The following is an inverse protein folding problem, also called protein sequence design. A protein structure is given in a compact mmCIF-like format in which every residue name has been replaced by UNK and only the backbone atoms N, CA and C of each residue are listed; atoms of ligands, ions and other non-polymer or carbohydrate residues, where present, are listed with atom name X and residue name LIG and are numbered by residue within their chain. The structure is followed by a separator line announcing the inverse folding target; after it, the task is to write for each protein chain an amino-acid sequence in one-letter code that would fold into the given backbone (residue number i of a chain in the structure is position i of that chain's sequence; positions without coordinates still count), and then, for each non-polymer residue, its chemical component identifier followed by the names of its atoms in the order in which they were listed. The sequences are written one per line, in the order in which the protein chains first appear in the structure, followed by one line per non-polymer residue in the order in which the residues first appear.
data_IF_240949299590
#
_entry.id   IF_240949299590
#
_cell.length_a   1.000
_cell.length_b   1.000
_cell.length_c   1.000
_cell.angle_alpha   90.00
_cell.angle_beta   90.00
_cell.angle_gamma   90.00
#
_symmetry.space_group_name_H-M   'P 1'
#
loop_
_entity.id
_entity.type
_entity.pdbx_description
1 polymer ?
#
# COMPACT_ATOMS: atom_id res chain seq x y z
N UNK A 1 4.96 11.65 51.11
CA UNK A 1 5.68 12.58 50.56
C UNK A 1 5.94 11.90 49.27
N UNK A 2 4.78 12.36 47.74
CA UNK A 2 4.27 11.89 46.59
C UNK A 2 5.86 12.75 46.12
N UNK A 3 6.83 11.83 45.33
CA UNK A 3 7.28 12.65 44.27
C UNK A 3 6.42 13.31 43.28
N UNK A 4 6.29 14.58 43.14
CA UNK A 4 5.52 15.07 41.85
C UNK A 4 6.77 15.20 40.85
N UNK A 5 6.44 14.71 39.55
CA UNK A 5 6.99 15.00 38.32
C UNK A 5 6.68 15.51 37.54
N UNK A 6 7.12 16.72 37.75
CA UNK A 6 6.95 17.46 36.05
C UNK A 6 7.03 16.95 35.32
N UNK A 7 7.03 16.55 33.98
CA UNK A 7 6.57 15.82 32.99
C UNK A 7 6.60 17.11 31.88
N UNK A 8 6.51 18.36 31.92
CA UNK A 8 6.70 19.58 31.36
C UNK A 8 7.87 20.00 31.42
N UNK A 9 8.57 19.46 32.09
CA UNK A 9 10.13 19.85 32.15
C UNK A 9 11.31 19.28 31.35
N UNK A 10 12.19 19.85 30.89
CA UNK A 10 13.03 19.07 29.63
C UNK A 10 13.74 18.03 30.62
N UNK A 11 13.89 17.67 31.63
CA UNK A 11 14.80 17.18 32.48
C UNK A 11 14.36 16.78 33.61
N UNK A 12 14.54 14.97 34.42
CA UNK A 12 14.24 15.50 35.49
C UNK A 12 14.72 16.14 36.58
N UNK A 13 14.77 16.27 37.93
CA UNK A 13 15.49 16.23 38.74
C UNK A 13 16.87 15.09 38.87
N UNK A 14 16.87 14.12 38.60
CA UNK A 14 17.99 12.58 38.50
C UNK A 14 18.85 13.20 36.58
N UNK A 15 18.37 14.13 36.31
CA UNK A 15 19.17 14.62 34.78
C UNK A 15 18.71 13.51 33.50
N UNK A 16 17.62 12.76 33.73
CA UNK A 16 17.02 12.14 32.98
C UNK A 16 16.53 13.20 31.72
N UNK A 17 16.45 12.93 30.51
CA UNK A 17 15.41 13.49 29.55
C UNK A 17 14.18 12.88 29.35
N UNK A 18 13.15 13.87 29.78
CA UNK A 18 11.95 13.53 29.49
C UNK A 18 11.53 12.93 28.24
N UNK A 19 11.92 13.47 26.92
CA UNK A 19 11.45 13.24 25.65
C UNK A 19 11.59 12.00 25.37
N UNK A 20 13.30 11.22 26.12
CA UNK A 20 13.73 10.19 25.96
C UNK A 20 12.52 9.03 26.22
N UNK A 21 12.46 9.26 27.84
CA UNK A 21 11.10 8.86 28.10
C UNK A 21 10.20 8.36 27.49
N UNK A 22 9.31 9.74 26.98
CA UNK A 22 8.12 9.69 26.23
C UNK A 22 8.42 8.57 25.22
N UNK A 23 9.23 8.78 24.33
CA UNK A 23 10.04 8.25 23.35
C UNK A 23 9.73 6.42 23.71
N UNK A 24 10.50 5.74 24.65
CA UNK A 24 10.50 4.83 25.15
C UNK A 24 9.34 4.29 25.42
N UNK A 25 8.18 4.59 26.26
CA UNK A 25 7.18 4.61 25.96
C UNK A 25 6.08 4.13 25.18
N UNK A 26 6.29 5.32 24.25
CA UNK A 26 5.36 5.52 23.01
C UNK A 26 6.09 3.80 22.16
N UNK A 27 7.20 3.81 22.12
CA UNK A 27 7.46 2.69 21.32
C UNK A 27 7.01 1.01 22.02
N UNK A 28 6.31 1.10 23.11
CA UNK A 28 6.39 -0.32 24.12
C UNK A 28 7.03 -0.67 24.63
N UNK A 29 8.62 -0.15 24.96
CA UNK A 29 9.57 -0.25 25.75
C UNK A 29 9.37 0.34 26.86
N UNK A 30 8.03 0.65 27.58
CA UNK A 30 8.30 0.93 29.20
C UNK A 30 8.58 -0.01 30.24
N UNK A 31 8.74 -1.41 29.62
CA UNK A 31 9.18 -2.52 30.83
C UNK A 31 10.49 -2.77 30.43
N UNK A 32 11.84 -2.47 29.56
CA UNK A 32 12.75 -2.41 29.05
C UNK A 32 13.33 -1.01 29.95
N UNK A 33 13.87 -1.07 31.02
CA UNK A 33 14.12 -0.23 32.14
C UNK A 33 15.66 -0.74 32.15
N UNK A 34 16.78 0.86 31.77
CA UNK A 34 18.10 0.83 32.32
C UNK A 34 18.21 0.38 33.47
N UNK A 35 19.57 0.37 33.94
CA UNK A 35 19.85 0.45 35.55
C UNK A 35 19.71 1.36 36.13
N UNK A 36 19.96 2.86 35.74
CA UNK A 36 19.45 4.29 36.41
C UNK A 36 18.01 3.71 36.32
N UNK A 37 17.13 3.49 35.32
CA UNK A 37 15.76 4.20 35.84
C UNK A 37 14.72 2.38 36.45
N UNK A 38 15.51 1.69 36.56
CA UNK A 38 15.33 0.54 37.59
C UNK A 38 15.49 0.51 39.04
N UNK A 39 16.33 1.93 39.44
CA UNK A 39 16.55 2.20 40.83
C UNK A 39 16.00 3.82 41.26
N UNK A 40 16.24 4.81 40.58
CA UNK A 40 16.23 5.76 40.59
C UNK A 40 14.08 6.00 41.01
N UNK A 41 13.84 6.96 41.83
CA UNK A 41 12.62 7.30 41.88
C UNK A 41 11.84 7.94 41.04
N UNK A 42 12.68 8.60 40.43
CA UNK A 42 12.06 10.50 39.52
C UNK A 42 11.46 9.31 38.48
N UNK A 43 12.84 8.42 37.85
CA UNK A 43 12.48 7.77 36.64
C UNK A 43 11.44 6.73 36.48
N UNK A 44 11.11 6.07 38.11
CA UNK A 44 10.19 5.43 38.00
C UNK A 44 8.67 5.60 37.79
N UNK A 45 8.39 7.16 38.75
CA UNK A 45 7.51 7.67 38.77
C UNK A 45 6.96 8.25 37.40
N UNK A 46 7.82 8.82 36.75
CA UNK A 46 7.73 9.52 35.30
C UNK A 46 7.36 8.23 34.70
N UNK A 47 8.23 6.91 34.48
CA UNK A 47 7.29 5.74 33.68
C UNK A 47 6.31 5.89 33.96
N UNK A 48 5.94 5.44 34.77
CA UNK A 48 4.26 5.19 35.57
C UNK A 48 3.49 5.90 34.99
N UNK A 49 3.88 7.45 35.22
CA UNK A 49 2.71 8.63 34.92
C UNK A 49 2.07 8.11 33.56
N UNK A 50 3.88 8.17 32.46
CA UNK A 50 3.49 8.30 31.01
C UNK A 50 2.93 6.67 30.24
N UNK A 51 3.33 5.45 31.44
CA UNK A 51 2.48 4.47 30.60
C UNK A 51 1.03 5.22 30.66
N UNK A 52 0.33 5.56 31.96
CA UNK A 52 -0.93 5.86 32.68
C UNK A 52 -1.22 6.44 31.64
N UNK A 53 -0.88 7.53 31.01
CA UNK A 53 -1.39 8.53 29.83
C UNK A 53 -1.57 7.99 28.67
N UNK A 54 -0.27 7.34 28.45
CA UNK A 54 -0.45 6.00 26.86
C UNK A 54 -1.19 4.70 26.94
N UNK A 55 -1.63 4.70 28.26
CA UNK A 55 -2.71 3.59 28.09
C UNK A 55 -4.13 3.86 27.33
N UNK A 56 -4.53 4.60 26.59
CA UNK A 56 -5.87 4.92 25.46
C UNK A 56 -5.04 4.45 24.75
N UNK A 57 -3.75 5.48 24.01
CA UNK A 57 -3.11 4.83 22.96
C UNK A 57 -2.89 3.53 22.35
N UNK A 58 -2.45 3.13 23.61
CA UNK A 58 -2.39 1.61 23.59
C UNK A 58 -3.67 0.31 23.05
N UNK A 59 -4.58 1.01 23.99
CA UNK A 59 -5.69 0.28 23.86
C UNK A 59 -6.16 0.42 22.03
N UNK A 60 -5.91 1.94 22.15
CA UNK A 60 -6.73 1.80 20.37
C UNK A 60 -5.73 0.95 19.31
N UNK A 61 -4.25 1.04 19.76
CA UNK A 61 -3.44 0.58 18.72
C UNK A 61 -3.77 -0.97 18.66
N UNK A 62 -4.10 -1.96 19.72
CA UNK A 62 -4.36 -3.16 19.47
C UNK A 62 -5.50 -3.22 19.00
N UNK A 63 -6.51 -2.28 18.75
CA UNK A 63 -7.73 -2.87 17.88
C UNK A 63 -7.30 -3.28 16.57
N UNK A 64 -8.09 -4.35 16.20
CA UNK A 64 -7.97 -4.98 14.84
C UNK A 64 -7.89 -4.29 13.74
N UNK A 65 -7.02 -3.23 13.27
CA UNK A 65 -7.13 -2.90 11.92
C UNK A 65 -7.65 -3.76 10.48
N UNK A 66 -9.20 -3.48 10.73
CA UNK A 66 -9.40 -4.21 9.11
C UNK A 66 -8.62 -3.79 7.83
N UNK A 67 -7.17 -4.66 7.69
CA UNK A 67 -6.71 -3.59 6.34
C UNK A 67 -7.57 -4.67 5.07
N UNK A 68 -8.38 -3.16 4.55
CA UNK A 68 -9.18 -3.61 3.40
C UNK A 68 -8.24 -4.81 2.54
N UNK A 69 -8.85 -6.14 1.84
CA UNK A 69 -8.27 -7.03 1.15
C UNK A 69 -7.37 -6.51 0.25
N UNK A 70 -7.98 -5.38 -0.69
CA UNK A 70 -7.16 -4.44 -1.63
C UNK A 70 -6.12 -3.85 -1.59
N UNK A 71 -5.55 -3.74 -0.02
CA UNK A 71 -4.00 -3.21 0.30
C UNK A 71 -3.33 -4.00 1.01
N UNK A 72 -3.79 -4.96 0.90
CA UNK A 72 -3.04 -6.57 1.12
C UNK A 72 -2.66 -6.93 -0.20
N UNK A 73 -3.37 -7.18 -1.34
CA UNK A 73 -3.10 -7.51 -2.51
C UNK A 73 -2.51 -6.57 -3.40
N UNK A 74 -2.44 -5.02 -2.89
CA UNK A 74 -1.59 -4.16 -3.67
C UNK A 74 -0.19 -4.28 -3.06
N UNK A 75 -0.19 -4.36 -1.76
CA UNK A 75 1.28 -4.57 -1.02
C UNK A 75 1.98 -6.55 -1.71
N UNK A 76 1.03 -7.10 -1.86
CA UNK A 76 2.08 -8.40 -2.36
C UNK A 76 2.25 -8.02 -3.88
N UNK A 77 1.60 -7.99 -4.71
CA UNK A 77 1.34 -7.20 -5.86
C UNK A 77 2.78 -6.57 -6.15
N UNK A 78 2.99 -5.47 -5.20
CA UNK A 78 4.22 -4.70 -5.54
C UNK A 78 5.31 -5.34 -4.64
N UNK A 79 5.43 -6.42 -4.22
CA UNK A 79 6.38 -7.03 -3.62
C UNK A 79 7.18 -8.16 -5.00
N UNK A 80 5.77 -8.65 -5.55
CA UNK A 80 6.06 -9.83 -6.75
C UNK A 80 6.73 -8.89 -7.90
N UNK A 81 6.30 -7.89 -8.34
CA UNK A 81 6.82 -6.46 -9.10
C UNK A 81 8.10 -6.57 -8.91
N UNK A 82 8.78 -6.37 -7.19
CA UNK A 82 10.06 -5.87 -7.14
C UNK A 82 11.24 -7.13 -7.17
N UNK A 83 10.25 -8.17 -7.28
CA UNK A 83 11.45 -9.69 -6.97
C UNK A 83 10.88 -10.35 -8.01
N UNK A 84 9.91 -10.00 -9.17
CA UNK A 84 10.10 -10.53 -10.80
C UNK A 84 10.25 -10.13 -11.64
N UNK A 85 10.80 -8.72 -11.39
CA UNK A 85 10.95 -7.56 -12.58
C UNK A 85 12.60 -7.38 -13.44
N UNK A 86 12.94 -8.51 -13.73
CA UNK A 86 14.17 -9.16 -14.82
C UNK A 86 13.68 -8.64 -16.23
N UNK A 87 12.77 -8.71 -17.12
CA UNK A 87 12.71 -9.49 -18.49
C UNK A 87 12.58 -8.22 -19.06
N UNK A 88 12.88 -8.15 -20.22
CA UNK A 88 12.99 -7.36 -21.25
C UNK A 88 12.48 -6.87 -22.81
N UNK A 89 11.52 -6.36 -23.42
CA UNK A 89 11.30 -6.48 -24.87
C UNK A 89 11.89 -5.82 -25.50
N UNK A 90 12.53 -6.32 -26.48
CA UNK A 90 13.42 -5.91 -27.56
C UNK A 90 12.36 -5.29 -29.05
N UNK A 91 12.26 -3.98 -28.79
CA UNK A 91 11.79 -3.01 -30.00
C UNK A 91 12.41 -2.99 -30.89
N UNK A 92 12.68 -3.53 -32.31
CA UNK A 92 13.29 -3.08 -33.58
C UNK A 92 12.83 -2.36 -34.27
N UNK A 93 13.89 -0.84 -35.16
CA UNK A 93 12.82 0.17 -35.29
C UNK A 93 14.14 0.17 -36.68
N UNK A 94 13.87 0.93 -37.78
CA UNK A 94 15.13 1.25 -38.46
C UNK A 94 16.57 1.74 -38.42
N UNK A 95 16.95 2.47 -37.47
CA UNK A 95 17.84 3.18 -36.33
C UNK A 95 18.44 2.65 -35.37
N UNK A 96 17.86 1.76 -34.68
CA UNK A 96 18.22 1.01 -33.14
C UNK A 96 16.87 -0.11 -32.82
N UNK A 97 17.48 -0.40 -31.68
CA UNK A 97 16.50 -1.27 -30.91
C UNK A 97 16.35 -0.80 -29.19
N UNK A 98 14.81 -0.46 -29.07
CA UNK A 98 14.65 0.15 -27.91
C UNK A 98 14.39 -1.01 -27.34
N UNK A 99 15.09 -1.14 -26.04
CA UNK A 99 14.58 -2.16 -24.67
C UNK A 99 13.25 -1.25 -23.53
N UNK A 100 12.31 -1.99 -23.53
CA UNK A 100 11.49 -1.90 -22.19
C UNK A 100 11.19 -2.79 -21.73
N UNK A 101 10.81 -2.90 -20.35
CA UNK A 101 10.92 -3.40 -19.21
C UNK A 101 9.76 -4.02 -19.03
N UNK A 102 9.66 -5.23 -18.76
CA UNK A 102 8.14 -5.67 -18.26
C UNK A 102 7.61 -4.67 -17.73
N UNK A 103 8.27 -4.53 -16.32
CA UNK A 103 7.53 -3.53 -14.62
C UNK A 103 6.63 -2.01 -16.03
N UNK A 104 7.50 -1.10 -17.46
CA UNK A 104 7.08 -0.45 -17.61
C UNK A 104 6.12 -0.86 -18.23
N UNK A 105 5.88 -1.64 -19.15
CA UNK A 105 4.70 -2.34 -19.84
C UNK A 105 3.44 -3.21 -18.99
N UNK A 106 4.02 -3.37 -18.07
CA UNK A 106 2.99 -3.70 -16.76
C UNK A 106 2.22 -2.18 -16.23
N UNK A 107 3.35 -1.64 -16.05
CA UNK A 107 2.42 -0.21 -15.63
C UNK A 107 1.69 0.42 -16.65
N UNK A 108 1.97 0.74 -17.98
CA UNK A 108 1.15 1.34 -18.64
C UNK A 108 -0.22 0.26 -19.05
N UNK A 109 -0.34 -1.14 -19.07
CA UNK A 109 -1.48 -1.47 -18.65
C UNK A 109 -2.34 -1.17 -17.37
N UNK A 110 -1.65 -1.17 -16.27
CA UNK A 110 -2.33 -0.85 -14.91
C UNK A 110 -3.01 0.67 -15.20
N UNK A 111 -2.33 1.76 -15.88
CA UNK A 111 -2.92 2.70 -16.24
C UNK A 111 -4.34 2.75 -17.23
N UNK A 112 -3.76 2.08 -18.39
CA UNK A 112 -5.02 2.03 -19.18
C UNK A 112 -6.07 1.51 -18.47
N UNK A 113 -5.98 0.13 -17.50
CA UNK A 113 -6.75 -0.25 -16.86
C UNK A 113 -7.62 0.45 -15.69
N UNK A 114 -7.32 1.46 -15.16
CA UNK A 114 -7.17 2.70 -14.10
C UNK A 114 -8.43 3.36 -14.58
N UNK A 115 -8.09 3.72 -16.26
CA UNK A 115 -8.95 4.88 -17.15
C UNK A 115 -10.33 4.11 -17.58
N UNK A 116 -10.40 2.96 -17.63
CA UNK A 116 -11.92 2.31 -17.88
C UNK A 116 -13.20 2.68 -16.28
N UNK A 117 -14.01 3.21 -17.17
CA UNK A 117 -15.35 3.20 -16.37
C UNK A 117 -15.86 1.85 -15.60
N UNK A 118 -16.13 2.32 -14.01
CA UNK A 118 -16.37 1.09 -13.52
C UNK A 118 -15.42 0.16 -12.99
N UNK A 119 -13.84 0.60 -12.87
CA UNK A 119 -12.96 0.38 -12.63
C UNK A 119 -12.67 0.91 -11.63
N UNK A 120 -12.60 0.61 -10.36
CA UNK A 120 -12.26 1.19 -8.93
C UNK A 120 -10.66 1.38 -8.60
N UNK A 121 -9.76 0.26 -8.75
CA UNK A 121 -8.80 0.31 -8.26
C UNK A 121 -7.65 -0.68 -9.15
N UNK A 122 -6.99 -0.56 -9.51
CA UNK A 122 -5.86 -1.73 -9.93
C UNK A 122 -5.30 -2.58 -8.90
N UNK A 123 -4.94 -3.41 -8.59
CA UNK A 123 -4.59 -4.18 -7.51
C UNK A 123 -3.14 -4.82 -7.76
N UNK A 124 -3.28 -5.82 -8.82
CA UNK A 124 -2.10 -6.55 -9.58
C UNK A 124 -1.85 -6.32 -11.06
N UNK A 125 0.00 -6.49 -11.64
CA UNK A 125 -0.26 -6.80 -13.02
C UNK A 125 0.58 -7.74 -13.04
N UNK A 126 0.68 -8.51 -14.30
CA UNK A 126 1.91 -8.88 -14.61
C UNK A 126 1.64 -8.92 -15.91
N UNK A 127 3.36 -8.65 -16.75
CA UNK A 127 3.35 -9.14 -17.97
C UNK A 127 4.46 -9.94 -18.16
N UNK A 128 4.40 -11.01 -19.43
CA UNK A 128 5.47 -11.72 -19.33
C UNK A 128 5.15 -11.88 -21.17
N UNK A 129 6.59 -12.25 -21.75
CA UNK A 129 7.23 -12.46 -22.58
C UNK A 129 6.74 -13.64 -22.98
N UNK A 130 6.68 -14.13 -24.31
CA UNK A 130 6.01 -15.81 -24.60
C UNK A 130 7.01 -16.05 -26.28
N UNK A 131 7.48 -16.76 -26.56
CA UNK A 131 8.09 -17.41 -27.50
C UNK A 131 9.07 -15.89 -28.21
N UNK A 132 9.87 -16.62 -29.54
CA UNK A 132 10.38 -16.09 -30.46
C UNK A 132 10.10 -14.54 -30.51
N UNK A 133 11.57 -13.62 -30.61
CA UNK A 133 10.85 -11.97 -31.27
C UNK A 133 10.45 -12.26 -32.57
N UNK A 134 9.46 -11.67 -33.02
CA UNK A 134 8.86 -11.41 -34.13
C UNK A 134 9.11 -9.77 -35.00
N UNK A 135 9.30 -9.64 -35.89
CA UNK A 135 9.24 -8.20 -36.79
C UNK A 135 9.04 -7.51 -35.61
N UNK A 136 7.91 -7.41 -34.71
CA UNK A 136 7.43 -6.31 -33.86
C UNK A 136 7.85 -6.27 -32.10
N UNK A 137 8.38 -7.41 -32.48
CA UNK A 137 8.85 -7.61 -30.70
C UNK A 137 8.24 -9.29 -30.46
N UNK A 138 8.36 -9.80 -29.20
CA UNK A 138 7.97 -10.87 -28.27
C UNK A 138 6.26 -10.80 -28.62
N UNK A 139 5.19 -11.62 -28.53
CA UNK A 139 4.47 -11.29 -28.22
C UNK A 139 4.11 -11.63 -26.23
N UNK A 140 3.26 -10.46 -25.94
CA UNK A 140 3.16 -10.59 -24.71
C UNK A 140 2.00 -10.67 -24.05
N UNK A 141 2.07 -11.74 -22.89
CA UNK A 141 0.58 -11.86 -22.67
C UNK A 141 1.13 -10.58 -21.01
N UNK A 142 -0.49 -10.53 -20.88
CA UNK A 142 -0.61 -9.46 -19.73
C UNK A 142 -1.51 -9.83 -18.74
N UNK A 143 -1.65 -9.81 -17.36
CA UNK A 143 -1.94 -10.17 -16.56
C UNK A 143 -2.98 -8.79 -15.85
N UNK A 144 -4.45 -8.44 -15.29
CA UNK A 144 -4.43 -7.13 -14.74
C UNK A 144 -5.52 -7.99 -13.50
N UNK A 145 -5.37 -7.53 -12.47
CA UNK A 145 -6.33 -7.53 -11.16
C UNK A 145 -7.01 -6.43 -11.40
N UNK A 146 -8.02 -6.31 -11.28
CA UNK A 146 -8.79 -4.81 -10.71
C UNK A 146 -10.18 -5.00 -9.61
N UNK A 147 -10.76 -4.06 -9.16
CA UNK A 147 -11.38 -4.07 -8.25
C UNK A 147 -12.75 -3.39 -9.49
N UNK A 148 -14.07 -3.34 -9.05
CA UNK A 148 -14.66 -2.76 -9.76
C UNK A 148 -15.93 -1.92 -8.86
N UNK A 149 -17.14 -1.31 -9.23
CA UNK A 149 -17.37 -0.32 -8.76
C UNK A 149 -18.92 -1.41 -8.81
N UNK A 150 -19.64 -1.49 -7.30
CA UNK A 150 -20.50 -2.15 -7.56
C UNK A 150 -21.94 -1.75 -8.04
N UNK A 151 -23.00 -2.80 -8.99
CA UNK A 151 -23.55 -2.24 -10.25
C UNK A 151 -23.48 -2.50 -11.01
N UNK A 152 -21.88 -1.97 -11.57
CA UNK A 152 -21.20 -2.52 -12.92
C UNK A 152 -21.33 -3.73 -13.71
N UNK A 153 -21.17 -4.40 -14.93
CA UNK A 153 -21.47 -5.53 -14.85
C UNK A 153 -20.21 -6.10 -15.62
N UNK A 154 -19.66 -6.56 -14.56
CA UNK A 154 -18.34 -7.35 -14.45
C UNK A 154 -17.75 -7.62 -15.78
N UNK A 155 -18.35 -8.14 -16.96
CA UNK A 155 -17.96 -8.89 -17.73
C UNK A 155 -17.84 -7.69 -18.62
N UNK A 156 -18.86 -6.80 -18.91
CA UNK A 156 -18.56 -5.74 -19.79
C UNK A 156 -17.64 -4.75 -19.40
N UNK A 157 -17.11 -4.82 -18.06
CA UNK A 157 -15.79 -4.07 -17.67
C UNK A 157 -14.36 -4.40 -17.72
N UNK A 158 -14.58 -5.97 -17.72
CA UNK A 158 -13.63 -6.71 -18.24
C UNK A 158 -12.97 -6.73 -19.23
N UNK A 159 -14.40 -6.96 -20.64
CA UNK A 159 -13.88 -6.72 -22.26
C UNK A 159 -13.67 -5.28 -22.21
N UNK A 160 -13.90 -4.30 -21.82
CA UNK A 160 -13.57 -2.91 -22.07
C UNK A 160 -12.00 -2.74 -21.07
N UNK A 161 -11.48 -3.44 -20.27
CA UNK A 161 -10.44 -3.34 -20.09
C UNK A 161 -9.45 -4.00 -20.86
N UNK A 162 -9.71 -4.81 -21.52
CA UNK A 162 -9.10 -5.80 -22.60
C UNK A 162 -8.70 -5.45 -23.41
N UNK A 163 -9.41 -4.22 -23.84
CA UNK A 163 -9.83 -3.35 -25.27
C UNK A 163 -8.81 -2.36 -25.07
N UNK A 164 -8.90 -2.19 -23.81
CA UNK A 164 -7.92 -0.65 -23.31
C UNK A 164 -6.79 -0.62 -23.36
N UNK A 165 -6.47 -2.02 -22.44
CA UNK A 165 -4.72 -2.28 -22.48
C UNK A 165 -4.07 -2.31 -23.12
N UNK A 166 -4.98 -3.82 -24.38
CA UNK A 166 -4.50 -3.82 -26.04
C UNK A 166 -4.06 -2.49 -26.58
N UNK A 167 -5.09 -1.73 -26.77
CA UNK A 167 -5.32 -0.73 -27.58
C UNK A 167 -3.51 0.34 -27.20
N UNK A 168 -3.65 0.50 -25.68
CA UNK A 168 -2.43 1.66 -25.13
C UNK A 168 -1.14 0.83 -25.64
N UNK A 169 -0.69 -0.27 -25.20
CA UNK A 169 0.73 -1.15 -25.25
C UNK A 169 1.09 -1.08 -26.71
N UNK A 170 -0.25 -1.05 -27.58
CA UNK A 170 0.21 -1.08 -29.64
C UNK A 170 0.87 0.56 -29.13
N UNK A 171 -0.57 1.53 -28.79
CA UNK A 171 -0.10 2.95 -29.61
C UNK A 171 1.42 3.36 -28.94
N UNK A 172 1.21 3.28 -27.51
CA UNK A 172 2.48 3.60 -26.61
C UNK A 172 4.10 2.99 -26.98
N UNK A 173 3.83 1.78 -26.76
CA UNK A 173 4.95 0.60 -26.62
C UNK A 173 5.08 -0.18 -28.08
N UNK A 174 4.27 0.15 -29.13
CA UNK A 174 4.44 -0.80 -30.31
C UNK A 174 4.33 -2.32 -30.27
N UNK A 175 3.56 -3.03 -28.51
CA UNK A 175 3.63 -3.68 -28.16
C UNK A 175 2.50 -4.68 -28.36
N UNK A 176 2.59 -5.95 -29.29
CA UNK A 176 1.14 -6.63 -29.17
C UNK A 176 1.20 -7.30 -28.08
N UNK A 177 -0.25 -7.18 -27.23
CA UNK A 177 -0.36 -8.20 -26.43
C UNK A 177 -1.36 -9.27 -26.52
N UNK A 178 -0.97 -9.94 -27.14
CA UNK A 178 -1.25 -11.11 -27.41
C UNK A 178 -2.64 -12.16 -26.63
N UNK A 179 -2.48 -11.70 -25.53
CA UNK A 179 -3.79 -12.25 -24.28
C UNK A 179 -3.70 -11.20 -22.83
N UNK A 180 -4.79 -10.60 -23.06
CA UNK A 180 -5.08 -9.69 -21.93
C UNK A 180 -5.93 -10.88 -20.98
N UNK A 181 -5.46 -11.29 -20.06
CA UNK A 181 -6.11 -12.06 -18.89
C UNK A 181 -6.63 -10.96 -17.69
N UNK A 182 -8.00 -10.44 -17.32
CA UNK A 182 -8.81 -9.61 -16.77
C UNK A 182 -9.32 -10.38 -15.57
N UNK A 183 -8.78 -9.84 -13.96
CA UNK A 183 -9.47 -10.93 -13.13
C UNK A 183 -10.18 -9.67 -12.00
N UNK A 184 -11.71 -9.63 -11.63
CA UNK A 184 -12.21 -9.06 -10.93
C UNK A 184 -11.80 -9.86 -9.43
N UNK A 185 -10.91 -8.95 -8.23
CA UNK A 185 -10.80 -9.54 -7.12
C UNK A 185 -11.69 -9.05 -6.29
N UNK A 186 -12.18 -8.20 -6.68
CA UNK A 186 -13.43 -7.58 -5.57
C UNK A 186 -14.02 -6.65 -6.19
N UNK A 187 -15.67 -5.99 -5.58
CA UNK A 187 -16.62 -4.85 -6.08
C UNK A 187 -16.49 -4.17 -4.60
N UNK A 188 -16.37 -2.85 -5.14
CA UNK A 188 -16.40 -1.96 -3.87
C UNK A 188 -17.90 -1.31 -4.12
N UNK A 189 -18.73 -1.52 -2.52
CA UNK A 189 -19.63 -1.28 -2.34
C UNK A 189 -19.72 0.19 -2.25
N UNK A 190 -20.93 0.45 -2.71
CA UNK A 190 -21.60 2.07 -2.44
C UNK A 190 -20.51 2.63 -1.06
N UNK A 191 -19.91 3.92 -1.39
CA UNK A 191 -19.44 4.06 -0.64
C UNK A 191 -20.72 4.75 0.71
N UNK A 192 -20.68 4.63 1.29
CA UNK A 192 -21.52 4.89 2.79
C UNK A 192 -20.73 6.00 3.36
N UNK A 193 -21.57 7.05 2.59
CA UNK A 193 -21.77 8.54 2.97
C UNK A 193 -22.01 8.64 4.55
N UNK A 194 -20.89 8.70 5.10
CA UNK A 194 -20.53 8.72 6.85
C UNK A 194 -21.24 10.24 6.84
N UNK A 195 -22.68 10.47 6.40
CA UNK A 195 -23.21 11.78 7.18
C UNK A 195 -22.88 12.48 8.65
N UNK A 196 -22.44 13.19 8.72
CA UNK A 196 -21.97 14.00 10.16
C UNK A 196 -23.13 13.73 10.86
N UNK A 197 -23.00 12.97 12.09
CA UNK A 197 -23.69 12.85 13.25
C UNK A 197 -24.70 13.09 13.60
N UNK A 198 -25.62 13.81 13.85
CA UNK A 198 -26.14 14.43 14.48
C UNK A 198 -25.90 14.43 15.70
N UNK A 199 -25.28 15.50 16.81
CA UNK A 199 -25.46 15.00 17.98
C UNK A 199 -26.88 15.38 18.89
N UNK A 200 -27.57 14.41 19.23
CA UNK A 200 -28.60 14.52 19.46
C UNK A 200 -28.62 15.58 20.25
N UNK A 201 -29.45 16.75 20.54
CA UNK A 201 -30.00 17.76 21.45
C UNK A 201 -31.09 16.99 22.22
N UNK A 202 -30.97 17.23 23.49
CA UNK A 202 -31.67 17.47 24.41
C UNK A 202 -31.15 17.42 25.97
#
# INVERSE_FOLDING_TARGET
MGVMTDLHAEYLPCGADVAALVEQVGDGRAAERSAHQATCPYCQTALEELGRLWAPVDRLARVPARVPAWLRLAVLGRVRELVGGGGQVLLGGGRGVTRVSMWALGRMAALAAAHVPGVRAVLGRVVTARGEARSAGPPVEVRVEVVTEYGDNAVEVGEAVRRRVRAELAALAGVDAETVEVTIEDVAGPEQATGPERPNGA
#
